data_IF_261517364942
#
_entry.id   IF_261517364942
#
_cell.length_a   1.000
_cell.length_b   1.000
_cell.length_c   1.000
_cell.angle_alpha   90.00
_cell.angle_beta   90.00
_cell.angle_gamma   90.00
#
_symmetry.space_group_name_H-M   'P 1'
#
loop_
_entity.id
_entity.type
_entity.pdbx_description
1 polymer ?
#
# COMPACT_ATOMS: atom_id res chain seq x y z
N UNK A 1 1.07 -4.11 -2.00
CA UNK A 1 0.90 -4.00 -3.35
C UNK A 1 -0.37 -4.47 -4.59
N UNK A 2 0.23 -5.98 -3.80
CA UNK A 2 -0.99 -6.47 -5.15
C UNK A 2 -2.36 -6.45 -4.83
N UNK A 3 -2.89 -6.35 -3.69
CA UNK A 3 -3.80 -6.41 -3.07
C UNK A 3 -4.92 -4.72 -3.66
N UNK A 4 -3.47 -3.79 -3.96
CA UNK A 4 -4.12 -2.60 -3.94
C UNK A 4 -4.23 -2.53 -5.74
N UNK A 5 -3.52 -3.68 -6.56
CA UNK A 5 -3.54 -3.84 -7.92
C UNK A 5 -4.92 -4.19 -8.14
N UNK A 6 -5.47 -5.54 -7.30
CA UNK A 6 -6.81 -6.02 -7.26
C UNK A 6 -7.98 -5.41 -6.93
N UNK A 7 -7.54 -4.67 -6.25
CA UNK A 7 -8.75 -3.22 -5.87
C UNK A 7 -9.14 -2.32 -7.13
N UNK A 8 -7.68 -2.27 -7.70
CA UNK A 8 -8.39 -1.20 -8.91
C UNK A 8 -8.56 -2.02 -10.05
N UNK A 9 -8.36 -3.37 -10.07
CA UNK A 9 -8.91 -4.11 -11.22
C UNK A 9 -10.75 -4.75 -11.03
N UNK A 10 -10.89 -4.87 -9.43
CA UNK A 10 -12.20 -4.40 -9.27
C UNK A 10 -13.19 -3.87 -9.66
N UNK A 11 -12.36 -2.22 -9.40
CA UNK A 11 -12.64 -1.16 -9.78
C UNK A 11 -13.54 -0.88 -11.24
N UNK A 12 -12.42 -0.87 -11.87
CA UNK A 12 -12.25 -1.41 -13.63
C UNK A 12 -13.06 -2.19 -14.09
N UNK A 13 -13.88 -2.97 -13.50
CA UNK A 13 -14.50 -4.55 -13.65
C UNK A 13 -16.30 -3.85 -13.66
N UNK A 14 -16.83 -3.04 -12.44
CA UNK A 14 -17.53 -2.71 -11.81
C UNK A 14 -17.87 -1.69 -12.45
N UNK A 15 -17.34 -0.93 -12.88
CA UNK A 15 -17.54 0.93 -13.18
C UNK A 15 -17.42 0.48 -15.05
N UNK A 16 -16.27 -0.30 -15.28
CA UNK A 16 -16.47 -0.21 -16.61
C UNK A 16 -15.74 0.92 -17.29
N UNK A 17 -15.14 2.02 -16.51
CA UNK A 17 -15.09 3.33 -17.11
C UNK A 17 -13.41 4.11 -16.51
N UNK A 18 -12.80 4.21 -17.51
CA UNK A 18 -11.33 4.38 -17.74
C UNK A 18 -11.18 6.01 -17.12
N UNK A 19 -12.63 6.69 -16.59
CA UNK A 19 -11.98 7.93 -15.87
C UNK A 19 -11.99 7.36 -14.48
N UNK A 20 -12.93 6.76 -14.04
CA UNK A 20 -12.58 6.22 -12.28
C UNK A 20 -11.61 5.83 -12.61
N UNK A 21 -10.48 4.64 -13.43
CA UNK A 21 -9.26 4.09 -13.31
C UNK A 21 -7.99 5.45 -12.96
N UNK A 22 -8.19 6.21 -13.94
CA UNK A 22 -7.38 7.34 -14.03
C UNK A 22 -7.76 8.19 -12.79
N UNK A 23 -8.58 8.21 -12.43
CA UNK A 23 -8.89 9.18 -10.97
C UNK A 23 -8.31 8.28 -9.83
N UNK A 24 -8.29 6.96 -9.96
CA UNK A 24 -8.04 6.01 -8.65
C UNK A 24 -6.37 6.37 -8.53
N UNK A 25 -6.16 6.09 -10.08
CA UNK A 25 -4.40 6.19 -9.88
C UNK A 25 -3.72 7.44 -9.48
N UNK A 26 -4.60 8.66 -9.73
CA UNK A 26 -4.41 9.85 -9.23
C UNK A 26 -4.39 10.57 -8.35
N UNK A 27 -4.93 9.93 -7.49
CA UNK A 27 -5.45 9.83 -5.82
C UNK A 27 -3.92 9.32 -5.36
N UNK A 28 -3.51 8.26 -5.54
CA UNK A 28 -1.82 7.58 -5.43
C UNK A 28 -0.90 8.39 -5.43
N UNK A 29 -0.92 9.39 -6.89
CA UNK A 29 -0.03 10.24 -6.85
C UNK A 29 -0.25 11.74 -6.31
N UNK A 30 -1.24 12.04 -6.13
CA UNK A 30 -1.31 13.46 -5.81
C UNK A 30 -1.05 13.23 -4.07
N UNK A 31 -1.66 12.25 -3.27
CA UNK A 31 -1.47 11.87 -2.56
C UNK A 31 0.37 11.63 -1.82
N UNK A 32 0.76 11.36 -2.71
CA UNK A 32 2.97 10.95 -2.65
C UNK A 32 3.28 12.93 -3.05
N UNK A 33 2.79 13.60 -3.92
CA UNK A 33 3.21 14.98 -4.59
C UNK A 33 3.09 15.85 -3.41
N UNK A 34 2.13 15.66 -2.88
CA UNK A 34 1.12 16.59 -1.73
C UNK A 34 1.70 16.45 -0.40
N UNK A 35 2.05 15.24 0.22
CA UNK A 35 2.97 14.71 1.12
C UNK A 35 4.51 14.93 1.41
N UNK A 36 4.82 14.57 0.39
CA UNK A 36 6.68 14.23 0.01
C UNK A 36 7.25 15.84 0.80
N UNK A 37 6.84 16.77 0.80
CA UNK A 37 7.97 17.92 1.70
C UNK A 37 7.22 17.66 3.18
N UNK A 38 6.31 17.46 3.23
CA UNK A 38 6.40 17.81 5.03
C UNK A 38 6.56 15.97 5.46
N UNK A 39 7.00 14.58 4.29
CA UNK A 39 7.50 13.65 5.27
C UNK A 39 8.84 13.44 5.74
N UNK A 40 9.90 14.16 4.95
CA UNK A 40 11.06 14.19 5.22
C UNK A 40 11.05 14.65 6.89
N UNK A 41 10.78 16.10 7.43
CA UNK A 41 10.98 16.26 8.59
C UNK A 41 10.31 15.53 9.76
N UNK A 42 9.25 15.08 8.89
CA UNK A 42 8.38 14.38 10.28
C UNK A 42 9.10 13.17 10.47
N UNK A 43 9.32 12.29 9.53
CA UNK A 43 10.61 10.97 9.41
C UNK A 43 11.70 11.34 10.58
N UNK A 44 12.08 12.49 10.44
CA UNK A 44 13.16 12.95 10.82
C UNK A 44 12.74 13.26 12.60
N UNK A 45 11.83 13.56 12.86
CA UNK A 45 11.19 14.01 14.21
C UNK A 45 10.44 12.65 15.26
N UNK A 46 10.14 12.06 14.24
CA UNK A 46 9.29 10.53 15.00
C UNK A 46 10.39 9.58 15.18
N UNK A 47 9.71 8.83 15.80
CA UNK A 47 10.23 7.33 16.18
C UNK A 47 9.71 6.92 14.65
N UNK A 48 10.67 6.18 14.15
CA UNK A 48 10.84 5.46 12.70
C UNK A 48 9.77 4.01 13.11
N UNK A 49 10.42 3.22 14.34
CA UNK A 49 9.49 1.82 14.36
C UNK A 49 7.95 2.28 14.91
N UNK A 50 7.25 3.48 15.25
CA UNK A 50 6.05 4.14 15.90
C UNK A 50 5.60 4.35 14.42
N UNK A 51 6.23 5.47 13.74
CA UNK A 51 5.43 5.70 12.36
C UNK A 51 4.98 4.49 11.48
N UNK A 52 6.23 3.36 11.07
CA UNK A 52 5.59 2.58 10.78
C UNK A 52 4.53 1.71 11.04
N UNK A 53 4.74 1.15 12.30
CA UNK A 53 3.49 1.12 12.96
C UNK A 53 2.09 1.36 12.43
N UNK A 54 2.11 2.92 12.79
CA UNK A 54 1.12 3.51 12.74
C UNK A 54 0.49 3.23 11.36
N UNK A 55 1.42 3.63 10.58
CA UNK A 55 1.23 3.84 9.07
C UNK A 55 0.22 2.09 8.59
N UNK A 56 1.34 1.19 9.21
CA UNK A 56 0.40 -0.24 8.52
C UNK A 56 -0.74 -0.28 9.68
N UNK A 57 -1.37 0.36 10.84
CA UNK A 57 -2.45 0.06 11.54
C UNK A 57 -3.40 1.04 11.21
N UNK A 58 -2.99 1.93 10.52
CA UNK A 58 -4.42 2.45 9.30
C UNK A 58 -4.69 2.00 8.31
N UNK A 59 -3.65 1.37 7.38
CA UNK A 59 -3.82 0.20 6.12
C UNK A 59 -4.62 -0.69 6.76
N UNK A 60 -4.26 -1.18 8.03
CA UNK A 60 -5.14 -2.48 8.35
C UNK A 60 -6.80 -2.17 8.73
N UNK A 61 -6.79 -1.23 9.08
CA UNK A 61 -8.35 -0.87 9.65
C UNK A 61 -9.21 -0.31 8.76
N UNK A 62 -8.41 0.40 7.76
CA UNK A 62 -9.76 0.76 6.68
C UNK A 62 -9.58 -0.51 5.38
N UNK A 63 -8.92 -1.05 5.13
CA UNK A 63 -8.82 -3.16 4.85
C UNK A 63 -9.93 -3.84 5.10
N UNK A 64 -9.88 -3.54 7.14
CA UNK A 64 -10.96 -4.28 7.45
C UNK A 64 -12.14 -3.62 7.14
N UNK A 65 -12.33 -2.45 7.57
CA UNK A 65 -13.33 -1.44 7.09
C UNK A 65 -14.21 -1.95 5.55
N UNK A 66 -13.44 -2.39 4.94
CA UNK A 66 -13.50 -2.31 3.29
C UNK A 66 -14.04 -3.58 3.24
N UNK A 67 -13.49 -4.74 4.21
CA UNK A 67 -13.75 -6.06 3.50
C UNK A 67 -15.28 -6.45 4.22
N UNK A 68 -15.55 -5.50 5.80
CA UNK A 68 -16.55 -5.80 6.50
C UNK A 68 -18.00 -5.42 5.62
N UNK A 69 -17.99 -4.32 4.81
CA UNK A 69 -18.56 -4.10 4.71
C UNK A 69 -18.69 -5.13 2.85
N UNK A 70 -18.09 -4.65 2.52
CA UNK A 70 -17.96 -5.55 0.93
C UNK A 70 -18.72 -6.99 1.09
N UNK A 71 -18.41 -7.61 2.56
CA UNK A 71 -19.42 -8.89 2.71
C UNK A 71 -20.77 -8.80 3.07
N UNK A 72 -20.91 -7.43 3.82
CA UNK A 72 -22.37 -7.42 4.17
C UNK A 72 -23.37 -6.91 2.86
N UNK A 73 -23.05 -6.04 2.25
CA UNK A 73 -23.57 -5.35 0.76
C UNK A 73 -23.24 -5.44 -0.61
N UNK A 74 -22.82 -7.22 -0.47
CA UNK A 74 -22.68 -7.81 -2.20
C UNK A 74 -21.89 -6.77 -2.67
N UNK A 75 -22.11 -5.51 -2.92
CA UNK A 75 -20.67 -5.19 -3.44
C UNK A 75 -20.02 -3.57 -2.25
N UNK A 76 -19.07 -3.53 -3.18
CA UNK A 76 -18.68 -2.37 -2.15
C UNK A 76 -18.39 -0.99 -2.93
N UNK A 77 -19.04 -0.07 -1.52
CA UNK A 77 -19.17 1.39 -2.26
C UNK A 77 -17.86 2.07 -2.70
N UNK A 78 -18.29 2.55 -4.26
CA UNK A 78 -16.96 2.44 -4.88
C UNK A 78 -16.12 4.11 -3.57
N UNK A 79 -17.06 5.22 -3.01
CA UNK A 79 -16.48 6.16 -2.54
C UNK A 79 -15.44 5.62 -1.17
N UNK A 80 -15.56 4.26 -0.22
CA UNK A 80 -14.78 3.67 0.49
C UNK A 80 -13.76 2.84 -0.18
N UNK A 81 -13.63 2.65 -1.37
CA UNK A 81 -12.64 2.07 -2.29
C UNK A 81 -11.79 2.79 -2.15
N UNK A 82 -12.20 4.53 -2.80
CA UNK A 82 -11.25 5.54 -3.15
C UNK A 82 -10.83 6.13 -1.91
N UNK A 83 -11.37 6.08 -0.51
CA UNK A 83 -10.59 6.49 0.93
C UNK A 83 -9.97 5.23 1.08
N UNK A 84 -9.86 4.13 0.72
CA UNK A 84 -8.94 2.99 1.20
C UNK A 84 -7.59 3.11 0.20
N UNK A 85 -7.72 3.10 -0.92
CA UNK A 85 -6.62 3.80 -1.94
C UNK A 85 -6.05 4.74 -1.41
N UNK A 86 -6.75 5.72 -0.94
CA UNK A 86 -5.90 7.08 -0.94
C UNK A 86 -5.25 6.88 0.93
N UNK A 87 -6.02 6.17 2.00
CA UNK A 87 -5.24 5.89 2.97
C UNK A 87 -3.57 4.97 2.58
N UNK A 88 -3.78 3.83 1.99
CA UNK A 88 -2.96 3.12 1.39
C UNK A 88 -1.72 3.49 0.85
N UNK A 89 -2.04 5.23 -0.21
CA UNK A 89 -1.06 5.47 -0.93
C UNK A 89 -0.63 6.62 0.12
N UNK A 90 -1.38 6.92 0.92
CA UNK A 90 -0.44 7.90 2.17
C UNK A 90 0.58 7.00 3.06
N UNK A 91 0.21 6.13 3.68
CA UNK A 91 0.29 5.24 4.45
C UNK A 91 2.46 4.81 3.55
N UNK A 92 2.08 4.78 2.20
CA UNK A 92 3.10 4.30 1.05
C UNK A 92 4.43 5.39 1.18
N UNK A 93 3.59 6.87 1.08
CA UNK A 93 4.26 7.64 1.24
C UNK A 93 5.44 7.76 2.60
N UNK A 94 4.87 7.66 3.10
CA UNK A 94 5.84 7.74 4.87
C UNK A 94 6.74 6.11 4.79
N UNK A 95 6.36 5.06 4.58
CA UNK A 95 6.92 3.98 4.49
C UNK A 95 8.24 4.13 4.31
N UNK A 96 8.47 4.54 2.44
CA UNK A 96 9.49 4.58 2.13
C UNK A 96 10.72 5.32 2.63
N UNK A 97 10.93 6.99 2.91
CA UNK A 97 11.67 7.69 3.09
C UNK A 97 11.97 7.30 4.81
N UNK A 98 11.22 6.15 5.64
CA UNK A 98 11.34 5.86 7.20
C UNK A 98 12.46 4.61 7.08
N UNK A 99 12.00 3.67 5.76
CA UNK A 99 12.94 3.02 5.90
C UNK A 99 14.23 2.90 5.18
N UNK A 100 14.45 3.95 4.62
CA UNK A 100 15.74 4.76 4.05
C UNK A 100 16.24 5.60 5.39
N UNK A 101 15.75 6.14 6.08
CA UNK A 101 16.33 6.75 7.27
C UNK A 101 16.63 5.62 8.28
N UNK A 102 16.27 4.60 8.21
CA UNK A 102 16.57 3.38 9.13
C UNK A 102 17.70 2.60 8.87
N UNK A 103 17.88 2.53 7.65
CA UNK A 103 19.19 1.88 6.58
C UNK A 103 20.80 2.00 6.99
N UNK A 104 20.70 2.95 7.62
CA UNK A 104 22.04 3.55 8.22
C UNK A 104 22.69 3.16 9.20
N UNK A 105 21.31 2.82 10.21
CA UNK A 105 21.63 2.85 11.62
C UNK A 105 21.37 1.51 11.66
N UNK A 106 21.15 0.56 10.62
CA UNK A 106 21.15 -1.31 10.79
C UNK A 106 22.50 -1.81 10.08
N UNK A 107 22.66 -1.15 8.65
CA UNK A 107 23.75 -1.89 7.66
C UNK A 107 24.70 -0.76 8.09
N UNK A 108 26.38 -1.70 7.83
CA UNK A 108 27.27 -1.43 7.86
C UNK A 108 27.63 -0.19 6.68
N UNK A 109 28.72 1.03 6.73
CA UNK A 109 28.35 1.99 6.10
C UNK A 109 29.28 1.32 3.96
N UNK A 110 29.81 0.10 4.51
CA UNK A 110 30.50 -0.56 3.58
C UNK A 110 29.37 -0.95 2.39
N UNK A 111 28.40 -1.39 3.18
CA UNK A 111 27.02 -2.36 2.70
C UNK A 111 26.17 -1.63 2.00
N UNK A 112 25.92 -0.36 2.68
CA UNK A 112 24.85 0.30 2.20
C UNK A 112 24.04 0.70 0.60
N UNK A 113 25.15 0.87 -0.08
CA UNK A 113 25.08 0.96 -1.76
C UNK A 113 24.70 -0.17 -2.27
N UNK A 114 24.97 -1.49 -1.98
CA UNK A 114 24.70 -2.99 -2.28
C UNK A 114 23.48 -3.24 -1.45
N UNK A 115 22.85 -2.89 -0.41
CA UNK A 115 21.99 -2.88 0.64
C UNK A 115 20.56 -2.34 -0.70
N UNK A 116 20.66 -0.98 -0.79
CA UNK A 116 19.74 0.21 -1.51
C UNK A 116 19.75 -0.48 -3.02
N UNK A 117 20.69 -1.03 -3.86
CA UNK A 117 20.47 -1.73 -4.87
C UNK A 117 19.96 -2.81 -4.93
N UNK A 118 19.57 -3.60 -3.77
CA UNK A 118 19.05 -4.93 -3.70
C UNK A 118 17.33 -4.30 -3.62
N UNK A 119 17.52 -3.49 -2.45
CA UNK A 119 15.74 -2.70 -2.42
C UNK A 119 14.80 -2.02 -3.69
N UNK A 120 16.16 -1.56 -4.40
CA UNK A 120 15.85 -1.01 -5.87
C UNK A 120 15.27 -2.49 -6.54
N UNK A 121 16.01 -3.65 -6.43
CA UNK A 121 15.66 -4.57 -7.57
C UNK A 121 14.02 -4.59 -6.98
N UNK A 122 14.44 -5.35 -6.04
CA UNK A 122 12.84 -5.97 -5.11
C UNK A 122 11.81 -4.69 -5.38
N UNK A 123 11.82 -3.00 -5.41
CA UNK A 123 10.58 -2.71 -6.12
C UNK A 123 10.75 -2.64 -7.06
N UNK A 124 11.52 -2.76 -8.47
CA UNK A 124 11.34 -3.02 -9.63
C UNK A 124 10.42 -4.13 -9.79
N UNK A 125 11.13 -5.15 -8.94
CA UNK A 125 10.17 -6.84 -9.37
C UNK A 125 8.70 -6.48 -8.86
N UNK A 126 8.30 -6.08 -7.65
CA UNK A 126 7.07 -5.46 -7.25
C UNK A 126 6.38 -4.98 -8.25
N UNK A 127 7.02 -3.29 -9.19
CA UNK A 127 6.03 -3.05 -9.97
C UNK A 127 5.94 -3.61 -11.30
N UNK A 128 6.29 -4.83 -11.77
CA UNK A 128 5.86 -5.61 -13.06
C UNK A 128 5.08 -7.12 -12.30
N UNK A 129 5.49 -7.11 -11.20
CA UNK A 129 5.32 -8.50 -10.99
C UNK A 129 3.73 -8.30 -10.20
N UNK A 130 3.41 -7.59 -9.50
CA UNK A 130 1.90 -7.32 -8.47
C UNK A 130 1.09 -6.94 -8.79
N UNK A 131 0.68 -6.06 -10.71
CA UNK A 131 0.04 -5.88 -10.89
C UNK A 131 -0.35 -7.58 -11.84
N UNK A 132 0.42 -8.11 -12.58
CA UNK A 132 0.18 -9.64 -13.16
C UNK A 132 -0.59 -10.34 -11.82
N UNK A 133 -0.02 -10.29 -10.70
CA UNK A 133 -0.40 -11.20 -9.37
C UNK A 133 -1.72 -10.64 -9.13
N UNK A 134 -2.02 -9.54 -8.84
CA UNK A 134 -3.41 -8.84 -8.77
C UNK A 134 -4.30 -9.17 -9.19
N UNK A 135 -4.37 -8.97 -11.04
CA UNK A 135 -4.88 -9.33 -11.84
C UNK A 135 -5.12 -10.78 -12.01
N UNK A 136 -4.63 -11.34 -11.80
CA UNK A 136 -4.07 -13.38 -11.48
C UNK A 136 -5.13 -14.01 -10.46
N UNK A 137 -4.96 -13.22 -9.10
CA UNK A 137 -5.78 -13.22 -7.61
C UNK A 137 -7.31 -13.29 -7.65
N UNK A 138 -6.83 -11.60 -8.83
CA UNK A 138 -8.48 -10.98 -8.88
C UNK A 138 -9.52 -12.33 -9.83
N UNK A 139 -8.92 -12.71 -10.61
CA UNK A 139 -9.49 -13.69 -11.32
C UNK A 139 -9.78 -15.06 -10.41
N UNK A 140 -9.36 -15.59 -9.96
CA UNK A 140 -9.70 -16.92 -9.21
C UNK A 140 -10.36 -16.78 -7.49
N UNK A 141 -9.88 -15.50 -7.13
CA UNK A 141 -10.33 -15.74 -5.33
C UNK A 141 -11.11 -13.92 -5.47
N UNK A 142 -12.08 -14.42 -4.51
CA UNK A 142 -12.73 -12.66 -4.46
C UNK A 142 -12.19 -11.81 -3.87
N UNK A 143 -12.75 -10.56 -4.42
CA UNK A 143 -11.84 -9.54 -3.44
C UNK A 143 -11.92 -9.06 -1.77
N UNK A 144 -12.85 -9.62 -1.20
CA UNK A 144 -13.19 -9.86 -0.05
C UNK A 144 -12.19 -10.76 0.88
N UNK A 145 -11.47 -11.66 0.10
CA UNK A 145 -10.31 -12.82 0.50
C UNK A 145 -9.09 -12.05 0.74
N UNK A 146 -8.56 -11.48 -0.60
CA UNK A 146 -7.75 -11.02 -0.98
C UNK A 146 -7.19 -9.52 0.04
N UNK A 147 -8.18 -8.63 0.45
CA UNK A 147 -8.39 -7.63 1.28
C UNK A 147 -8.07 -8.95 3.04
N UNK A 148 -8.82 -9.60 3.16
CA UNK A 148 -8.10 -10.18 4.51
C UNK A 148 -7.17 -11.36 4.68
N UNK A 149 -6.33 -11.46 3.50
CA UNK A 149 -5.12 -11.85 3.04
C UNK A 149 -4.22 -10.65 3.20
N UNK A 150 -4.51 -9.54 2.99
CA UNK A 150 -3.38 -8.54 3.34
C UNK A 150 -3.57 -7.87 4.60
N UNK A 151 -4.40 -7.95 5.33
CA UNK A 151 -4.59 -8.32 6.78
C UNK A 151 -4.05 -9.24 7.69
N UNK A 152 -4.05 -10.41 7.31
CA UNK A 152 -2.82 -11.17 7.47
C UNK A 152 -1.78 -11.46 7.39
N UNK A 153 -1.13 -10.78 6.62
CA UNK A 153 -0.03 -10.31 6.10
C UNK A 153 0.53 -9.23 7.00
N UNK A 154 0.03 -8.26 6.94
CA UNK A 154 0.51 -7.00 8.00
C UNK A 154 0.29 -7.38 9.32
N UNK A 155 -0.57 -8.41 9.78
CA UNK A 155 -0.06 -8.54 11.68
C UNK A 155 0.91 -9.92 11.73
N UNK A 156 1.15 -10.35 10.54
CA UNK A 156 2.67 -11.56 10.63
C UNK A 156 4.11 -10.69 10.33
N UNK A 157 3.84 -9.26 9.39
CA UNK A 157 5.31 -8.37 9.74
C UNK A 157 5.50 -7.43 10.97
N UNK A 158 4.58 -7.58 11.90
CA UNK A 158 5.28 -6.86 13.02
C UNK A 158 5.56 -7.46 13.68
N UNK A 159 6.76 -7.16 14.03
CA UNK A 159 8.25 -7.32 15.04
C UNK A 159 7.50 -7.37 16.45
N UNK A 160 7.02 -8.57 16.98
CA UNK A 160 6.68 -8.44 18.46
C UNK A 160 8.60 -7.70 18.87
#
# INVERSE_FOLDING_TARGET
>A
MVVQYAIIWYLTRETGSATILSFATLLGMISMVLLSPFVGPLVDRWDKKALLIVTDIIVAIFALILAVVGTISESFPIWLVFVSLFMRSVAQTFQMPTIQSIMPTIVPSSHITRTNGQLGMVKSANFIIAPALGAALFSVVPVNYLILLDLSLIHISEPT
#
